data_IF_899884872346
#
_entry.id   IF_899884872346
#
_cell.length_a   1.000
_cell.length_b   1.000
_cell.length_c   1.000
_cell.angle_alpha   90.00
_cell.angle_beta   90.00
_cell.angle_gamma   90.00
#
_symmetry.space_group_name_H-M   'P 1'
#
loop_
_entity.id
_entity.type
_entity.pdbx_description
1 polymer ?
#
# COMPACT_ATOMS: atom_id res chain seq x y z
N UNK A 1 -4.88 -26.16 10.93
CA UNK A 1 -5.14 -26.30 9.26
C UNK A 1 -5.67 -24.75 9.13
N UNK A 2 -4.18 -24.34 8.03
CA UNK A 2 -4.65 -23.09 7.76
C UNK A 2 -5.24 -22.87 6.24
N UNK A 3 -6.29 -21.71 6.37
CA UNK A 3 -6.81 -21.46 4.74
C UNK A 3 -5.84 -21.52 4.03
N UNK A 4 -5.98 -21.61 2.73
CA UNK A 4 -4.94 -21.52 1.73
C UNK A 4 -5.84 -21.58 0.48
N UNK A 5 -5.10 -20.93 -0.56
CA UNK A 5 -5.32 -21.19 -1.73
C UNK A 5 -6.73 -20.48 -2.13
N UNK A 6 -6.54 -19.06 -1.57
CA UNK A 6 -7.83 -18.18 -1.49
C UNK A 6 -7.62 -17.44 -3.01
N UNK A 7 -8.95 -16.88 -3.82
CA UNK A 7 -8.80 -15.98 -4.98
C UNK A 7 -10.24 -15.06 -4.09
N UNK A 8 -9.67 -14.02 -4.16
CA UNK A 8 -10.33 -12.52 -4.28
C UNK A 8 -10.37 -11.62 -5.11
N UNK A 9 -11.75 -11.68 -6.52
CA UNK A 9 -11.13 -11.43 -7.93
C UNK A 9 -12.64 -10.60 -8.20
N UNK A 10 -11.99 -9.44 -9.14
CA UNK A 10 -13.42 -8.94 -9.24
C UNK A 10 -14.25 -8.39 -8.55
N UNK A 11 -14.50 -8.07 -7.48
CA UNK A 11 -15.41 -7.58 -6.45
C UNK A 11 -15.19 -5.85 -6.18
N UNK A 12 -16.55 -5.76 -5.95
CA UNK A 12 -16.70 -3.73 -5.40
C UNK A 12 -17.07 -4.18 -4.11
N UNK A 13 -15.77 -3.45 -2.81
CA UNK A 13 -16.05 -3.75 -1.66
C UNK A 13 -15.81 -2.05 -1.17
N UNK A 14 -17.39 -1.52 -0.88
CA UNK A 14 -17.53 -0.70 -0.32
C UNK A 14 -18.61 -0.42 0.54
N UNK A 15 -18.37 0.84 1.14
CA UNK A 15 -19.31 1.07 2.23
C UNK A 15 -20.30 2.56 1.21
N UNK A 16 -21.51 2.32 1.66
CA UNK A 16 -22.07 3.39 1.05
C UNK A 16 -21.83 4.74 1.88
N UNK A 17 -21.72 5.89 0.78
CA UNK A 17 -21.73 7.23 1.53
C UNK A 17 -22.93 7.44 2.53
N UNK A 18 -23.78 7.07 2.35
CA UNK A 18 -25.30 7.33 3.08
C UNK A 18 -24.74 6.87 5.16
N UNK A 19 -23.67 6.36 4.79
CA UNK A 19 -23.12 5.94 5.98
C UNK A 19 -22.17 6.72 6.97
N UNK A 20 -22.02 7.27 6.34
CA UNK A 20 -20.45 8.71 6.37
C UNK A 20 -21.00 9.69 7.27
N UNK A 21 -20.18 9.95 8.61
CA UNK A 21 -19.21 9.29 8.74
C UNK A 21 -19.80 8.21 9.98
N UNK A 22 -20.63 8.26 10.79
CA UNK A 22 -20.88 7.71 12.24
C UNK A 22 -22.30 7.28 12.34
N UNK A 23 -22.81 6.45 10.94
CA UNK A 23 -24.55 5.81 11.21
C UNK A 23 -24.65 4.45 11.43
N UNK A 24 -23.13 3.90 11.00
CA UNK A 24 -23.08 2.50 11.76
C UNK A 24 -21.30 2.42 12.33
N UNK A 25 -20.96 1.49 13.06
CA UNK A 25 -19.86 0.98 13.69
C UNK A 25 -19.14 0.22 12.32
N UNK A 26 -18.36 0.30 11.50
CA UNK A 26 -17.70 0.76 10.47
C UNK A 26 -16.15 -0.05 10.63
N UNK A 27 -15.57 -1.17 10.17
CA UNK A 27 -13.79 -1.54 10.29
C UNK A 27 -13.25 -1.57 8.37
N UNK A 28 -12.61 -1.52 8.73
CA UNK A 28 -11.60 -1.42 6.98
C UNK A 28 -12.35 -2.43 6.33
N UNK A 29 -11.76 -2.10 4.45
CA UNK A 29 -12.60 -2.80 3.34
C UNK A 29 -12.02 -4.24 3.52
N UNK A 30 -10.87 -4.55 3.73
CA UNK A 30 -10.47 -5.84 3.61
C UNK A 30 -9.43 -6.25 4.97
N UNK A 31 -9.36 -7.57 5.57
CA UNK A 31 -8.47 -7.87 6.89
C UNK A 31 -8.02 -9.40 6.53
N UNK A 32 -6.53 -9.38 6.64
CA UNK A 32 -6.70 -10.94 6.48
C UNK A 32 -5.80 -11.22 8.20
N UNK A 33 -6.39 -11.93 8.81
CA UNK A 33 -5.70 -12.54 9.97
C UNK A 33 -4.99 -14.11 9.74
N UNK A 34 -5.80 -14.19 9.10
CA UNK A 34 -4.93 -16.12 9.09
C UNK A 34 -5.58 -16.72 7.83
N UNK A 35 -4.10 -16.88 6.48
CA UNK A 35 -4.59 -17.49 5.67
C UNK A 35 -3.17 -17.63 4.84
N UNK A 36 -2.90 -18.83 3.98
CA UNK A 36 -1.57 -18.89 3.02
C UNK A 36 -2.15 -19.08 1.22
N UNK A 37 -1.19 -18.48 0.94
CA UNK A 37 -1.18 -18.71 -0.71
C UNK A 37 -2.74 -17.49 -0.93
N UNK A 38 -2.48 -16.54 -1.35
CA UNK A 38 -3.83 -15.66 -1.49
C UNK A 38 -3.74 -14.77 -2.23
N UNK A 39 -4.93 -14.85 -3.40
CA UNK A 39 -4.57 -13.72 -4.56
C UNK A 39 -5.50 -12.46 -4.40
N UNK A 40 -5.17 -11.71 -4.31
CA UNK A 40 -5.98 -10.29 -4.37
C UNK A 40 -6.30 -9.78 -5.75
N UNK A 41 -7.24 -9.64 -6.43
CA UNK A 41 -7.03 -9.55 -8.27
C UNK A 41 -8.10 -8.63 -8.47
N UNK A 42 -7.96 -7.36 -9.33
CA UNK A 42 -8.79 -6.95 -9.99
C UNK A 42 -10.25 -6.36 -9.22
N UNK A 43 -10.32 -5.76 -8.23
CA UNK A 43 -11.35 -5.75 -7.39
C UNK A 43 -11.09 -4.15 -6.99
N UNK A 44 -12.32 -3.72 -6.72
CA UNK A 44 -12.55 -1.95 -6.17
C UNK A 44 -12.32 -1.93 -5.12
N UNK A 45 -11.83 -1.28 -4.32
CA UNK A 45 -11.97 -0.96 -2.75
C UNK A 45 -12.08 0.05 -2.77
N UNK A 46 -13.93 0.92 -1.99
CA UNK A 46 -13.61 2.20 -1.83
C UNK A 46 -14.73 2.35 -0.59
N UNK A 47 -14.42 3.90 0.20
CA UNK A 47 -15.18 4.43 1.20
C UNK A 47 -14.30 3.37 2.05
N UNK A 48 -13.66 4.19 3.18
CA UNK A 48 -13.03 3.36 4.17
C UNK A 48 -12.34 4.83 5.37
N UNK A 49 -13.68 5.07 6.23
CA UNK A 49 -13.54 6.25 6.98
C UNK A 49 -13.04 5.62 8.20
N UNK A 50 -12.33 6.43 9.42
CA UNK A 50 -12.56 6.50 10.98
C UNK A 50 -13.67 6.56 11.57
N UNK A 51 -13.56 4.84 12.22
CA UNK A 51 -15.10 4.98 13.14
C UNK A 51 -13.95 3.53 14.22
N UNK A 52 -14.61 2.37 14.62
CA UNK A 52 -14.36 1.26 15.23
C UNK A 52 -12.68 0.89 14.92
N UNK A 53 -12.60 1.20 13.96
CA UNK A 53 -11.02 1.42 13.62
C UNK A 53 -10.61 2.62 12.68
N UNK A 54 -8.91 2.66 12.49
CA UNK A 54 -8.58 3.67 12.09
C UNK A 54 -8.93 4.01 10.75
N UNK A 55 -9.82 3.71 9.80
CA UNK A 55 -10.08 3.54 8.40
C UNK A 55 -8.86 3.10 7.21
N UNK A 56 -8.27 2.58 7.80
CA UNK A 56 -6.93 1.64 6.91
C UNK A 56 -7.80 1.20 5.69
N UNK A 57 -7.60 1.24 4.32
CA UNK A 57 -8.73 0.05 3.35
C UNK A 57 -8.07 -1.43 3.48
N UNK A 58 -7.19 -1.80 4.03
CA UNK A 58 -6.25 -3.10 3.84
C UNK A 58 -5.68 -3.15 5.56
N UNK A 59 -5.92 -4.46 6.31
CA UNK A 59 -4.92 -4.92 7.00
C UNK A 59 -4.80 -6.10 7.04
N UNK A 60 -3.21 -6.42 6.87
CA UNK A 60 -2.82 -7.73 6.95
C UNK A 60 -1.69 -8.07 7.75
N UNK A 61 -1.93 -9.10 8.53
CA UNK A 61 -1.22 -9.63 9.83
C UNK A 61 -2.03 -10.90 9.90
N UNK A 62 -0.67 -11.60 11.24
CA UNK A 62 -0.97 -13.19 12.21
C UNK A 62 -2.37 -12.83 13.24
N UNK A 63 -2.98 -13.43 13.26
CA UNK A 63 -3.73 -13.22 14.76
C UNK A 63 -4.51 -14.60 15.33
N UNK A 64 -3.78 -14.89 16.43
CA UNK A 64 -4.13 -15.57 17.35
C UNK A 64 -5.66 -14.95 18.23
N UNK A 65 -6.09 -14.48 17.64
CA UNK A 65 -7.57 -14.26 18.56
C UNK A 65 -7.91 -14.26 19.37
N UNK A 66 -7.96 -15.02 19.83
CA UNK A 66 -8.14 -16.20 21.36
C UNK A 66 -7.43 -16.99 21.96
N UNK A 67 -5.95 -17.09 21.59
CA UNK A 67 -4.64 -17.58 22.22
C UNK A 67 -4.79 -19.29 22.08
N UNK A 68 -6.06 -19.96 20.88
CA UNK A 68 -5.67 -21.13 20.73
C UNK A 68 -5.40 -21.91 19.94
N UNK A 69 -4.89 -20.65 18.40
CA UNK A 69 -4.43 -21.22 17.61
C UNK A 69 -2.94 -20.45 17.21
N UNK A 70 -1.90 -21.18 18.06
CA UNK A 70 -0.86 -20.72 18.35
C UNK A 70 0.25 -20.73 16.67
N UNK A 71 0.08 -21.61 16.34
CA UNK A 71 0.07 -21.82 14.30
C UNK A 71 -0.23 -20.83 13.43
N UNK A 72 -1.24 -20.28 13.65
CA UNK A 72 -2.06 -19.02 13.02
C UNK A 72 -0.92 -17.97 12.11
N UNK A 73 -0.87 -18.04 10.95
CA UNK A 73 0.16 -17.35 10.13
C UNK A 73 -1.09 -16.48 9.19
N UNK A 74 -0.38 -15.52 8.65
CA UNK A 74 -0.83 -14.99 7.07
C UNK A 74 0.30 -14.91 6.02
N UNK A 75 0.27 -15.60 5.08
CA UNK A 75 1.27 -16.00 4.08
C UNK A 75 1.48 -16.06 2.95
N UNK A 76 2.62 -16.11 2.15
CA UNK A 76 2.02 -15.96 0.46
C UNK A 76 1.06 -15.12 0.18
N UNK A 77 0.72 -13.82 0.03
CA UNK A 77 -0.15 -12.99 0.05
C UNK A 77 -0.24 -11.98 -1.62
N UNK A 78 -0.27 -12.00 -2.65
CA UNK A 78 -0.20 -11.23 -3.85
C UNK A 78 -1.28 -10.33 -4.18
N UNK A 79 -1.33 -9.15 -4.13
CA UNK A 79 -2.09 -8.16 -4.04
C UNK A 79 -1.83 -7.35 -5.30
N UNK A 80 -2.76 -7.36 -6.52
CA UNK A 80 -2.44 -7.17 -7.57
C UNK A 80 -3.69 -6.74 -8.38
N UNK A 81 -3.08 -5.38 -9.64
CA UNK A 81 -4.40 -5.10 -10.46
C UNK A 81 -5.96 -3.98 -9.65
N UNK A 82 -5.45 -3.86 -8.09
CA UNK A 82 -6.92 -3.30 -7.70
C UNK A 82 -6.84 -1.47 -8.07
N UNK A 83 -7.60 -1.08 -7.45
CA UNK A 83 -8.07 -0.09 -6.96
C UNK A 83 -8.32 0.44 -6.07
N UNK A 84 -7.80 1.45 -5.09
CA UNK A 84 -8.17 1.63 -3.32
C UNK A 84 -8.26 2.78 -3.53
N UNK A 85 -9.54 3.61 -3.25
CA UNK A 85 -9.70 4.60 -3.08
C UNK A 85 -10.27 5.32 -1.87
N UNK A 86 -10.46 6.45 -1.84
CA UNK A 86 -11.49 7.07 -0.62
C UNK A 86 -11.17 6.70 0.71
N UNK A 87 -9.90 6.20 1.30
CA UNK A 87 -9.92 5.71 2.24
C UNK A 87 -9.33 6.93 3.32
N UNK A 88 -9.07 6.78 4.79
CA UNK A 88 -8.54 7.36 5.44
C UNK A 88 -7.23 6.74 5.85
N UNK A 89 -6.64 5.72 5.46
CA UNK A 89 -5.15 5.11 4.79
C UNK A 89 -5.50 3.50 4.28
N UNK A 90 -4.47 3.39 3.18
CA UNK A 90 -4.14 2.93 2.06
C UNK A 90 -3.73 1.48 2.75
N UNK A 91 -2.52 1.24 3.14
CA UNK A 91 -2.14 -0.65 4.05
C UNK A 91 -1.93 -0.13 5.39
N UNK A 92 -2.05 -0.78 6.05
CA UNK A 92 -1.39 -1.63 7.06
C UNK A 92 -1.00 -2.68 7.40
N UNK A 93 -0.06 -3.58 7.64
CA UNK A 93 1.08 -4.72 6.99
C UNK A 93 1.98 -4.84 8.78
N UNK A 94 1.62 -5.65 9.76
CA UNK A 94 1.75 -6.04 10.56
C UNK A 94 2.41 -7.44 11.02
N UNK A 95 3.45 -7.57 11.75
CA UNK A 95 3.94 -8.90 11.21
C UNK A 95 3.13 -10.04 12.37
N UNK A 96 2.50 -9.76 13.67
CA UNK A 96 1.58 -10.69 14.14
C UNK A 96 0.85 -9.52 15.51
N UNK A 97 -0.33 -10.33 16.04
CA UNK A 97 -0.82 -9.82 17.21
C UNK A 97 -0.26 -10.12 18.49
N UNK A 98 -0.85 -9.80 19.50
CA UNK A 98 -0.30 -10.26 20.71
C UNK A 98 -0.22 -11.51 21.50
N UNK A 99 -1.09 -12.61 21.30
CA UNK A 99 -1.16 -14.27 21.44
C UNK A 99 0.14 -14.80 20.33
N UNK A 100 0.55 -16.13 20.81
CA UNK A 100 1.82 -16.70 20.47
C UNK A 100 1.01 -16.97 18.74
N UNK A 101 1.45 -16.57 17.78
CA UNK A 101 1.45 -17.21 16.60
C UNK A 101 2.80 -16.98 15.58
N UNK A 102 2.76 -17.96 14.05
CA UNK A 102 3.42 -17.33 13.58
C UNK A 102 3.69 -16.09 12.70
N UNK A 103 4.39 -15.63 12.07
CA UNK A 103 4.38 -14.07 11.46
C UNK A 103 4.20 -14.20 9.94
N UNK A 104 3.44 -12.93 9.89
CA UNK A 104 3.08 -12.63 8.43
C UNK A 104 4.38 -11.81 7.35
N UNK A 105 4.42 -12.91 6.37
CA UNK A 105 5.80 -13.32 5.67
C UNK A 105 4.90 -12.92 4.10
N UNK A 106 5.94 -12.41 3.11
CA UNK A 106 6.22 -13.00 1.77
C UNK A 106 4.39 -12.19 0.84
N UNK A 107 4.56 -11.24 1.45
CA UNK A 107 2.89 -10.28 0.94
C UNK A 107 4.06 -9.35 -0.26
N UNK A 108 3.16 -9.71 -1.66
CA UNK A 108 3.91 -8.94 -2.80
C UNK A 108 2.74 -8.19 -3.44
N UNK A 109 2.91 -6.94 -3.73
CA UNK A 109 1.92 -5.73 -4.32
C UNK A 109 2.49 -5.52 -5.85
N UNK A 110 1.50 -5.24 -6.92
CA UNK A 110 1.72 -5.68 -8.28
C UNK A 110 0.59 -4.68 -8.58
N UNK A 111 1.47 -3.08 -9.50
CA UNK A 111 0.27 -2.69 -10.57
C UNK A 111 -1.08 -2.25 -9.70
N UNK A 112 -0.88 -1.91 -8.20
CA UNK A 112 -2.18 -1.39 -7.73
C UNK A 112 -2.26 0.46 -7.73
N UNK A 113 -3.43 0.81 -8.38
CA UNK A 113 -3.76 2.18 -7.73
C UNK A 113 -4.24 2.59 -6.62
N UNK A 114 -3.85 3.32 -6.16
CA UNK A 114 -4.33 4.18 -4.85
C UNK A 114 -4.90 5.83 -4.38
N UNK A 115 -6.09 6.14 -4.49
CA UNK A 115 -6.25 7.19 -4.90
C UNK A 115 -6.99 7.94 -3.54
N UNK A 116 -7.08 8.97 -3.36
CA UNK A 116 -7.55 10.14 -2.16
C UNK A 116 -7.55 9.16 -0.94
N UNK A 117 -6.69 8.64 -0.60
CA UNK A 117 -5.96 8.33 0.74
C UNK A 117 -5.78 9.75 1.52
N UNK A 118 -6.46 10.00 2.24
CA UNK A 118 -6.80 11.57 2.77
C UNK A 118 -7.21 11.14 3.97
N UNK A 119 -7.05 12.74 4.86
CA UNK A 119 -7.66 13.65 6.12
C UNK A 119 -9.19 13.09 5.89
N UNK A 120 -9.55 13.79 4.65
CA UNK A 120 -11.02 13.79 4.51
C UNK A 120 -11.46 12.58 4.87
N UNK A 121 -11.21 11.49 4.95
CA UNK A 121 -11.80 10.25 5.51
C UNK A 121 -11.55 9.63 6.89
N UNK A 122 -10.45 10.68 7.62
CA UNK A 122 -10.12 10.47 9.04
C UNK A 122 -8.89 11.20 9.62
N UNK A 123 -8.50 11.13 10.77
CA UNK A 123 -6.77 11.56 10.84
C UNK A 123 -5.87 10.75 10.50
N UNK A 124 -5.61 9.82 9.73
CA UNK A 124 -4.52 8.69 9.02
C UNK A 124 -4.13 9.50 8.36
N UNK A 125 -4.17 9.45 7.06
CA UNK A 125 -3.37 10.08 5.90
C UNK A 125 -2.28 9.07 5.52
N UNK A 126 -1.98 7.85 5.71
CA UNK A 126 -1.28 6.87 5.68
C UNK A 126 -1.01 6.08 4.17
N UNK A 127 -0.81 5.84 3.42
CA UNK A 127 -0.55 5.63 2.35
C UNK A 127 -0.56 3.64 2.73
N UNK A 128 1.13 3.93 3.26
CA UNK A 128 1.48 2.16 3.89
C UNK A 128 2.16 2.72 5.69
N UNK A 129 1.68 1.95 6.32
CA UNK A 129 2.06 1.55 7.45
C UNK A 129 2.68 0.13 8.03
N UNK A 130 3.88 0.02 8.21
CA UNK A 130 4.35 -1.07 9.12
C UNK A 130 4.50 -1.01 10.63
N UNK A 131 3.77 -2.54 10.97
CA UNK A 131 4.11 -2.70 12.96
C UNK A 131 4.67 -3.76 12.58
N UNK A 132 6.13 -4.07 13.05
CA UNK A 132 7.05 -5.53 12.62
C UNK A 132 6.87 -5.55 14.75
N UNK A 133 6.34 -6.07 15.51
CA UNK A 133 6.60 -5.43 16.92
C UNK A 133 7.43 -6.93 17.68
N UNK A 134 7.65 -7.41 17.12
CA UNK A 134 8.85 -9.13 17.04
C UNK A 134 10.29 -9.02 16.30
N UNK A 135 10.12 -7.77 15.03
CA UNK A 135 11.29 -7.86 14.43
C UNK A 135 11.26 -8.60 13.16
N UNK A 136 9.98 -9.43 12.32
CA UNK A 136 10.18 -10.96 12.09
C UNK A 136 9.23 -10.73 10.60
N UNK A 137 8.87 -9.37 10.25
CA UNK A 137 8.21 -8.88 9.52
C UNK A 137 8.89 -8.80 8.00
N UNK A 138 8.66 -9.99 7.24
CA UNK A 138 9.84 -10.11 6.08
C UNK A 138 9.15 -10.87 4.67
N UNK A 139 9.95 -10.48 3.78
CA UNK A 139 9.76 -10.47 2.45
C UNK A 139 8.20 -9.35 1.86
N UNK A 140 8.33 -8.22 1.87
CA UNK A 140 7.21 -7.56 2.11
C UNK A 140 7.66 -6.48 0.57
N UNK A 141 7.41 -6.54 -0.42
CA UNK A 141 7.71 -6.42 -2.20
C UNK A 141 6.49 -4.82 -2.71
N UNK A 142 6.67 -4.21 -2.68
CA UNK A 142 6.11 -3.33 -3.68
C UNK A 142 6.71 -3.10 -5.28
N UNK A 143 6.03 -3.43 -6.03
CA UNK A 143 6.53 -3.03 -7.59
C UNK A 143 5.16 -2.39 -8.27
N UNK A 144 5.18 -1.21 -9.14
CA UNK A 144 4.59 -0.71 -10.08
C UNK A 144 3.19 -0.18 -9.71
N UNK A 145 3.25 0.58 -7.99
CA UNK A 145 2.41 1.11 -7.62
C UNK A 145 2.52 2.69 -8.06
N UNK A 146 0.86 3.24 -8.56
CA UNK A 146 1.01 4.65 -8.80
C UNK A 146 -0.02 5.12 -7.17
N UNK A 147 0.07 5.70 -6.42
CA UNK A 147 -0.42 6.31 -5.27
C UNK A 147 -0.62 7.37 -4.92
N UNK A 148 -1.95 8.19 -4.34
CA UNK A 148 -1.53 9.95 -3.46
C UNK A 148 -2.28 9.72 -1.81
N UNK A 149 -1.40 10.24 -1.27
CA UNK A 149 -1.75 9.80 0.25
C UNK A 149 -1.38 11.68 0.86
N UNK A 150 -2.24 12.45 1.54
CA UNK A 150 -1.69 13.69 1.69
C UNK A 150 -0.86 13.87 3.02
N UNK A 151 -0.45 13.33 3.91
CA UNK A 151 0.28 12.75 4.84
C UNK A 151 1.54 11.87 5.01
N UNK A 152 1.17 10.80 4.80
CA UNK A 152 2.87 9.93 4.93
C UNK A 152 2.86 8.78 3.70
N UNK A 153 3.68 8.93 3.08
CA UNK A 153 4.17 7.82 1.95
C UNK A 153 4.32 6.86 2.40
N UNK A 154 4.86 6.50 3.71
CA UNK A 154 5.09 5.36 4.86
C UNK A 154 5.55 5.43 5.76
N UNK A 155 4.61 5.10 6.69
CA UNK A 155 4.99 4.85 8.42
C UNK A 155 5.68 3.55 8.51
N UNK A 156 6.78 3.74 9.31
CA UNK A 156 7.28 2.53 9.99
C UNK A 156 7.08 2.82 11.56
N UNK A 157 5.94 1.94 11.81
CA UNK A 157 5.22 2.54 13.24
C UNK A 157 6.55 1.71 14.40
N UNK A 158 6.96 0.37 14.11
CA UNK A 158 7.77 -0.10 14.89
C UNK A 158 8.43 -1.23 14.47
N UNK A 159 9.21 -1.57 15.01
CA UNK A 159 10.70 -2.51 14.85
C UNK A 159 10.77 -3.00 13.11
N UNK A 160 11.54 -3.73 12.75
CA UNK A 160 12.28 -4.00 11.70
C UNK A 160 11.54 -4.54 10.92
N UNK A 161 11.38 -4.53 9.34
CA UNK A 161 10.87 -5.32 8.26
C UNK A 161 12.52 -5.75 7.44
N UNK A 162 12.53 -7.21 7.29
CA UNK A 162 13.58 -7.89 6.60
C UNK A 162 12.73 -7.69 4.97
N UNK A 163 13.91 -8.15 4.28
CA UNK A 163 13.91 -8.00 2.91
C UNK A 163 12.77 -7.30 2.14
N UNK A 164 12.64 -5.83 2.39
CA UNK A 164 12.11 -4.92 2.08
C UNK A 164 11.91 -4.75 0.94
N UNK A 165 11.50 -4.26 -0.54
CA UNK A 165 11.62 -3.81 -1.55
C UNK A 165 10.47 -2.98 -1.96
N UNK A 166 10.38 -1.70 -2.99
CA UNK A 166 9.80 -0.60 -2.84
C UNK A 166 10.47 0.08 -4.20
N UNK A 167 9.85 -0.54 -5.52
CA UNK A 167 10.94 -0.21 -6.61
C UNK A 167 9.82 -0.10 -8.11
N UNK A 168 10.02 1.15 -8.90
CA UNK A 168 9.32 0.84 -10.06
C UNK A 168 7.83 1.78 -9.96
N UNK A 169 7.56 2.62 -8.45
CA UNK A 169 6.46 3.21 -8.33
C UNK A 169 6.96 4.61 -8.07
N UNK A 170 5.27 5.52 -8.43
CA UNK A 170 4.74 6.56 -9.09
C UNK A 170 4.00 7.09 -7.62
N UNK A 171 4.62 8.24 -6.92
CA UNK A 171 3.50 8.20 -5.29
C UNK A 171 4.04 9.67 -4.80
N UNK A 172 3.44 10.47 -4.28
CA UNK A 172 3.31 11.43 -3.47
C UNK A 172 4.23 11.20 -2.17
N UNK A 173 4.99 12.47 -2.00
CA UNK A 173 5.34 12.70 -0.59
C UNK A 173 5.07 12.90 0.39
N UNK A 174 3.97 12.70 0.16
CA UNK A 174 2.71 14.12 1.48
C UNK A 174 3.07 14.47 2.23
N UNK A 175 2.87 14.99 3.51
CA UNK A 175 3.59 15.92 4.45
C UNK A 175 4.88 15.08 4.94
N UNK A 176 5.02 13.76 5.22
CA UNK A 176 6.14 13.59 5.98
C UNK A 176 6.93 12.36 5.18
N UNK A 177 6.82 11.74 4.07
CA UNK A 177 7.59 10.97 3.26
C UNK A 177 7.96 9.82 3.80
N UNK A 178 8.71 9.13 4.40
CA UNK A 178 9.02 8.11 4.95
C UNK A 178 9.55 8.23 6.30
N UNK A 179 8.50 7.75 6.83
CA UNK A 179 8.89 8.65 8.58
C UNK A 179 9.19 7.16 9.70
N UNK A 180 9.77 7.49 10.55
CA UNK A 180 9.59 6.73 11.83
C UNK A 180 9.99 7.85 13.01
N UNK A 181 9.40 7.28 13.95
CA UNK A 181 9.79 8.51 15.64
C UNK A 181 10.95 8.82 15.74
N UNK A 182 12.14 8.17 15.44
CA UNK A 182 13.45 9.11 15.33
C UNK A 182 14.13 8.84 14.32
N UNK A 183 13.55 8.99 13.50
CA UNK A 183 14.45 8.98 11.90
C UNK A 183 13.44 9.03 10.52
N UNK A 184 14.04 10.00 9.77
CA UNK A 184 13.37 9.84 8.30
C UNK A 184 13.45 9.92 7.07
N UNK A 185 12.92 9.52 5.91
CA UNK A 185 13.26 9.69 4.50
C UNK A 185 14.39 8.33 4.65
N UNK A 186 15.51 8.41 3.81
CA UNK A 186 16.56 7.15 3.82
C UNK A 186 16.70 6.70 5.18
N UNK A 187 17.45 7.73 6.39
CA UNK A 187 17.23 7.50 7.30
C UNK A 187 16.70 6.27 8.31
N UNK A 188 15.16 6.96 7.89
CA UNK A 188 14.01 5.56 8.13
C UNK A 188 14.71 4.18 7.75
N UNK A 189 14.76 4.36 6.47
CA UNK A 189 14.99 3.04 5.74
C UNK A 189 16.40 2.22 6.25
N UNK A 190 17.22 2.59 6.63
CA UNK A 190 18.96 2.46 6.83
C UNK A 190 18.18 1.77 8.40
N UNK A 191 17.25 2.26 9.33
CA UNK A 191 17.32 1.61 10.27
C UNK A 191 16.71 0.48 10.39
N UNK A 192 15.40 0.36 9.73
CA UNK A 192 14.04 -0.15 9.89
C UNK A 192 14.00 -1.06 8.78
N UNK A 193 14.91 -0.85 7.55
CA UNK A 193 14.34 -1.70 6.47
C UNK A 193 15.37 -2.23 6.05
N UNK A 194 16.00 -3.03 6.83
CA UNK A 194 18.03 -3.21 6.40
C UNK A 194 18.15 -4.21 5.35
N UNK A 195 19.04 -3.67 4.38
CA UNK A 195 19.06 -4.14 2.99
C UNK A 195 17.63 -4.13 1.96
N UNK A 196 17.12 -3.14 2.20
CA UNK A 196 16.00 -2.30 1.26
C UNK A 196 16.51 -2.28 -0.22
N UNK A 197 15.68 -2.48 -0.86
CA UNK A 197 15.64 -2.03 -2.01
C UNK A 197 14.51 -0.63 -2.44
N UNK A 198 15.43 0.30 -2.96
CA UNK A 198 14.25 1.40 -2.55
C UNK A 198 14.92 2.02 -4.25
N UNK A 199 14.24 2.22 -5.62
CA UNK A 199 14.78 2.53 -6.78
C UNK A 199 13.50 2.40 -7.79
N UNK A 200 14.17 3.40 -8.65
CA UNK A 200 13.21 3.70 -10.09
C UNK A 200 11.73 4.48 -9.57
N UNK A 201 11.95 4.65 -8.31
CA UNK A 201 10.66 5.50 -7.86
C UNK A 201 10.62 6.69 -8.34
N UNK A 202 9.66 7.54 -8.78
CA UNK A 202 9.13 8.94 -8.82
C UNK A 202 8.37 9.48 -7.29
N UNK A 203 9.24 9.94 -6.55
CA UNK A 203 8.69 10.29 -5.18
C UNK A 203 8.26 12.22 -5.53
N UNK A 204 6.65 12.10 -5.99
CA UNK A 204 6.35 13.57 -6.28
C UNK A 204 6.45 14.39 -4.91
N UNK A 205 7.28 15.99 -4.89
CA UNK A 205 7.89 16.73 -4.26
C UNK A 205 8.91 16.07 -3.22
N UNK A 206 9.54 14.84 -3.13
CA UNK A 206 10.51 14.46 -2.40
C UNK A 206 11.77 15.56 -2.81
N UNK A 207 12.82 15.36 -1.78
CA UNK A 207 13.97 16.03 -2.12
C UNK A 207 14.75 14.95 -2.45
N UNK A 208 15.65 14.85 -3.41
CA UNK A 208 16.72 14.03 -3.88
C UNK A 208 17.43 13.77 -2.90
N UNK A 209 18.00 14.45 -2.39
CA UNK A 209 19.00 14.25 -0.90
C UNK A 209 19.10 13.79 0.26
N UNK A 210 17.25 13.21 0.01
CA UNK A 210 16.91 12.76 1.74
C UNK A 210 16.45 10.99 1.31
N UNK A 211 17.18 10.52 -0.38
CA UNK A 211 16.62 9.24 -0.87
C UNK A 211 18.01 8.68 -1.81
N UNK A 212 17.37 7.06 -1.32
CA UNK A 212 18.35 6.50 -1.90
C UNK A 212 18.52 6.95 -3.38
N UNK A 213 19.91 6.46 -4.31
CA UNK A 213 20.15 7.01 -5.67
C UNK A 213 19.50 5.71 -6.25
N UNK A 214 19.48 6.60 -7.82
CA UNK A 214 18.39 6.08 -8.69
C UNK A 214 16.69 5.60 -8.38
N UNK A 215 16.65 7.08 -7.68
CA UNK A 215 14.66 7.25 -7.82
C UNK A 215 14.74 9.15 -8.65
N UNK A 216 13.87 9.63 -8.61
CA UNK A 216 13.34 10.59 -9.18
C UNK A 216 12.61 11.31 -8.10
N UNK A 217 12.43 12.95 -8.72
CA UNK A 217 11.86 13.74 -7.82
C UNK A 217 10.86 14.71 -8.43
N UNK A 218 10.13 14.31 -8.91
CA UNK A 218 9.12 15.54 -9.93
C UNK A 218 8.70 16.25 -8.52
N UNK A 219 8.78 17.56 -8.80
CA UNK A 219 8.80 18.85 -8.48
C UNK A 219 7.06 19.33 -7.71
N UNK A 220 6.02 18.54 -8.62
CA UNK A 220 4.70 18.55 -8.57
C UNK A 220 4.02 17.58 -9.64
N UNK A 221 2.41 17.03 -8.85
CA UNK A 221 2.07 16.10 -10.17
C UNK A 221 2.00 16.55 -11.49
N UNK A 222 1.76 17.62 -11.97
CA UNK A 222 1.94 17.95 -13.52
C UNK A 222 3.19 17.90 -14.23
N UNK A 223 4.38 17.67 -13.24
CA UNK A 223 5.99 17.54 -13.71
C UNK A 223 6.05 16.28 -14.09
N UNK A 224 5.55 14.92 -13.36
CA UNK A 224 5.43 13.50 -13.87
C UNK A 224 5.08 13.25 -15.43
N UNK A 225 4.17 14.34 -16.39
CA UNK A 225 3.54 14.35 -17.26
C UNK A 225 2.51 12.50 -17.17
N UNK A 226 1.68 12.67 -17.07
CA UNK A 226 0.81 11.69 -16.67
C UNK A 226 -0.42 12.24 -18.35
N UNK A 227 -0.99 11.14 -18.63
CA UNK A 227 -2.32 11.74 -20.15
C UNK A 227 -3.41 12.23 -19.63
N UNK A 228 -3.35 12.17 -18.11
CA UNK A 228 -4.71 12.97 -17.75
C UNK A 228 -4.65 12.52 -16.39
N UNK A 229 -4.07 13.00 -15.16
CA UNK A 229 -4.01 12.92 -13.81
C UNK A 229 -5.94 13.61 -13.32
N UNK A 230 -6.52 14.81 -13.78
CA UNK A 230 -6.92 15.06 -13.50
C UNK A 230 -8.49 14.41 -13.61
N UNK A 231 -8.24 13.72 -14.86
CA UNK A 231 -9.46 12.55 -15.21
C UNK A 231 -9.20 10.67 -14.82
N UNK A 232 -8.32 10.85 -13.89
CA UNK A 232 -7.60 9.02 -13.00
C UNK A 232 -7.03 8.48 -14.57
N UNK A 233 -6.53 9.27 -15.24
CA UNK A 233 -5.51 8.06 -16.39
C UNK A 233 -4.22 8.71 -16.20
N UNK A 234 -3.66 7.73 -15.21
CA UNK A 234 -2.59 7.79 -14.45
C UNK A 234 -1.11 7.53 -15.90
N UNK A 235 -1.54 7.10 -16.67
CA UNK A 235 -0.75 6.50 -17.86
C UNK A 235 0.56 7.44 -18.21
N UNK A 236 1.81 7.10 -18.14
CA UNK A 236 2.68 8.09 -18.90
C UNK A 236 2.72 8.23 -20.13
N UNK A 237 2.42 9.46 -20.51
CA UNK A 237 2.37 9.95 -21.80
C UNK A 237 3.93 10.06 -22.61
N UNK A 238 3.52 10.09 -23.53
CA UNK A 238 5.41 10.00 -24.15
C UNK A 238 6.18 10.94 -23.89
N UNK A 239 5.96 12.30 -24.00
CA UNK A 239 6.53 13.67 -23.08
C UNK A 239 6.83 13.36 -22.04
N UNK A 240 6.65 12.21 -21.18
CA UNK A 240 6.87 12.00 -20.01
C UNK A 240 8.55 12.01 -19.47
N UNK A 241 9.07 12.69 -18.81
CA UNK A 241 10.54 12.38 -18.42
C UNK A 241 10.77 10.78 -17.79
N UNK A 242 10.04 10.76 -17.29
CA UNK A 242 9.59 9.21 -16.59
C UNK A 242 9.04 8.08 -17.67
N UNK A 243 9.34 8.11 -18.85
CA UNK A 243 8.60 7.14 -19.52
C UNK A 243 9.69 6.30 -20.17
N UNK A 244 9.45 5.01 -19.69
CA UNK A 244 10.46 3.32 -19.74
C UNK A 244 11.65 3.84 -18.68
N UNK A 245 11.31 4.40 -17.83
CA UNK A 245 12.28 4.81 -16.83
C UNK A 245 12.75 3.67 -15.60
N UNK A 246 11.54 2.76 -15.33
CA UNK A 246 11.83 1.94 -14.08
C UNK A 246 13.16 0.97 -14.46
N UNK A 247 13.23 0.59 -13.49
CA UNK A 247 14.66 -0.51 -13.24
C UNK A 247 14.36 -1.70 -13.90
N UNK A 248 13.01 -2.17 -14.64
CA UNK A 248 13.36 -3.22 -15.22
C UNK A 248 12.62 -2.45 -17.35
N UNK A 249 12.77 -1.51 -17.59
CA UNK A 249 12.49 -0.94 -18.82
C UNK A 249 11.26 -0.57 -19.12
N UNK A 250 10.44 -0.53 -17.56
CA UNK A 250 9.01 -0.36 -18.53
C UNK A 250 8.56 1.19 -17.72
N UNK A 251 7.36 1.51 -17.83
CA UNK A 251 6.89 2.93 -16.69
C UNK A 251 6.89 2.50 -15.72
N UNK A 252 7.63 3.48 -14.61
CA UNK A 252 7.24 3.44 -13.26
C UNK A 252 6.16 3.90 -12.97
N UNK A 253 5.52 3.23 -11.78
CA UNK A 253 4.17 3.30 -11.46
C UNK A 253 3.35 2.45 -11.66
N UNK A 254 1.67 1.76 -11.58
CA UNK A 254 0.88 0.68 -12.03
C UNK A 254 0.96 0.97 -13.62
N UNK A 255 0.64 0.06 -13.89
CA UNK A 255 -0.04 -0.30 -15.48
C UNK A 255 -1.13 -0.41 -15.59
N UNK A 256 -1.36 1.38 -15.43
CA UNK A 256 -3.14 1.68 -16.02
C UNK A 256 -3.89 0.68 -16.94
N UNK A 257 -3.41 0.01 -17.79
CA UNK A 257 -4.07 -0.56 -18.69
C UNK A 257 -4.49 -2.17 -17.99
N UNK A 258 -3.71 -2.27 -17.39
CA UNK A 258 -3.63 -3.41 -16.81
C UNK A 258 -4.65 -3.46 -15.73
N UNK A 259 -4.68 -2.31 -15.01
CA UNK A 259 -5.55 -2.25 -13.64
C UNK A 259 -6.66 -1.78 -14.14
N UNK A 260 -7.53 -1.41 -15.23
CA UNK A 260 -8.51 -0.90 -15.96
C UNK A 260 -9.20 -2.32 -16.46
N UNK A 261 -8.39 -3.25 -16.61
CA UNK A 261 -8.50 -4.50 -18.11
C UNK A 261 -8.81 -5.07 -16.85
N UNK A 262 -8.13 -5.50 -15.65
CA UNK A 262 -8.66 -6.61 -14.71
C UNK A 262 -9.80 -5.75 -13.45
N UNK A 263 -10.15 -4.51 -13.85
CA UNK A 263 -11.60 -4.24 -12.64
C UNK A 263 -12.41 -3.98 -13.80
N UNK A 264 -12.00 -4.29 -15.06
CA UNK A 264 -13.53 -4.09 -16.29
C UNK A 264 -14.34 -4.78 -16.06
N UNK A 265 -15.42 -4.12 -15.50
CA UNK A 265 -16.65 -4.87 -15.45
C UNK A 265 -16.96 -5.21 -14.09
N UNK A 266 -16.35 -4.58 -12.93
CA UNK A 266 -16.87 -5.18 -11.28
C UNK A 266 -18.08 -4.05 -11.58
N UNK A 267 -18.96 -4.14 -11.03
CA UNK A 267 -20.08 -3.40 -11.00
C UNK A 267 -20.24 -2.84 -9.23
N UNK A 268 -20.15 -1.21 -10.22
CA UNK A 268 -20.04 0.01 -8.90
C UNK A 268 -21.37 0.59 -9.10
#
# INVERSE_FOLDING_TARGET
LIPSDIEIRRNYFFKPLAWYPAVWSIKNLLELKLGRRILIQGNIFENSWAESQTGFAMLIWSVNQSGTTSWAQTADVWIRENIIRHAAGGLNLADKGLYPSLTTQRVRLDNNLWEDISLTWGDNGRLFQFVSNTGQLTAIKFYHQTGFADRTLITIASGVTQQFEFANIIVDHGLYGIHADDASEQGALDLYMPGYVFAGNAVIGGAAASYPIGNFFPATLDAVGFVNAAGGDYRLAASSPYKGQATDGTDPGADITAVLTATSGVDQ
#
